data_IF_581592852326
#
_entry.id   IF_581592852326
#
_cell.length_a   1.000
_cell.length_b   1.000
_cell.length_c   1.000
_cell.angle_alpha   90.00
_cell.angle_beta   90.00
_cell.angle_gamma   90.00
#
_symmetry.space_group_name_H-M   'P 1'
#
loop_
_entity.id
_entity.type
_entity.pdbx_description
1 polymer ?
#
# COMPACT_ATOMS: atom_id res chain seq x y z
N UNK A 1 30.72 -41.30 46.83
CA UNK A 1 31.57 -40.72 45.73
C UNK A 1 30.56 -41.28 44.34
N UNK A 2 29.57 -40.52 43.58
CA UNK A 2 30.27 -39.80 42.42
C UNK A 2 30.85 -40.59 41.59
N UNK A 3 30.57 -40.98 40.66
CA UNK A 3 29.78 -39.86 39.42
C UNK A 3 28.73 -40.96 38.23
N UNK A 4 27.55 -40.30 37.87
CA UNK A 4 26.81 -40.11 36.80
C UNK A 4 26.83 -39.05 36.47
N UNK A 5 27.22 -38.67 34.67
CA UNK A 5 27.39 -37.74 33.84
C UNK A 5 26.44 -38.79 32.79
N UNK A 6 24.74 -38.22 32.37
CA UNK A 6 24.10 -37.07 32.40
C UNK A 6 24.19 -36.60 31.45
N UNK A 7 23.10 -37.32 30.59
CA UNK A 7 23.00 -37.56 29.36
C UNK A 7 21.15 -36.29 29.43
N UNK A 8 21.30 -34.96 29.46
CA UNK A 8 20.44 -34.34 29.56
C UNK A 8 20.36 -33.08 28.28
N UNK A 9 20.01 -33.37 27.00
CA UNK A 9 19.00 -32.31 26.42
C UNK A 9 19.64 -31.20 25.95
N UNK A 10 20.20 -30.98 24.66
CA UNK A 10 20.30 -29.90 24.11
C UNK A 10 18.82 -29.68 23.80
N UNK A 11 18.34 -28.40 24.13
CA UNK A 11 17.38 -27.72 23.98
C UNK A 11 17.66 -26.31 24.76
N UNK A 12 18.64 -25.96 23.10
CA UNK A 12 19.41 -24.34 23.41
C UNK A 12 17.92 -23.63 23.03
N UNK A 13 16.89 -23.01 23.52
CA UNK A 13 15.58 -22.23 22.85
C UNK A 13 16.29 -21.04 22.42
N UNK A 14 16.93 -21.01 21.12
CA UNK A 14 16.53 -20.24 19.91
C UNK A 14 15.18 -19.33 20.55
N UNK A 15 15.37 -18.40 21.45
CA UNK A 15 14.27 -17.69 21.34
C UNK A 15 14.21 -16.35 20.23
N UNK A 16 12.97 -16.98 19.42
CA UNK A 16 12.70 -16.20 18.14
C UNK A 16 12.51 -15.00 18.72
N UNK A 17 13.41 -14.08 18.56
CA UNK A 17 12.77 -12.27 19.44
C UNK A 17 11.45 -12.10 18.70
N UNK A 18 10.63 -11.70 19.40
CA UNK A 18 9.14 -11.73 19.28
C UNK A 18 9.30 -10.18 18.30
N UNK A 19 8.84 -10.03 17.50
CA UNK A 19 8.86 -8.84 16.73
C UNK A 19 7.89 -7.84 17.56
N UNK A 20 8.82 -6.35 18.01
CA UNK A 20 8.04 -5.28 18.88
C UNK A 20 6.80 -5.08 18.40
N UNK A 21 5.86 -5.46 19.34
CA UNK A 21 4.10 -5.24 19.12
C UNK A 21 4.08 -4.12 18.38
N UNK A 22 4.67 -3.14 18.23
CA UNK A 22 4.46 -2.04 17.09
C UNK A 22 4.89 -2.16 15.78
N UNK A 23 5.82 -3.02 15.41
CA UNK A 23 5.98 -3.34 14.31
C UNK A 23 4.82 -4.56 13.34
N UNK A 24 4.13 -5.07 14.32
CA UNK A 24 2.85 -6.00 13.83
C UNK A 24 1.98 -4.93 13.41
N UNK A 25 1.35 -4.18 14.13
CA UNK A 25 0.32 -3.14 14.10
C UNK A 25 0.60 -2.24 13.11
N UNK A 26 1.64 -1.51 12.39
CA UNK A 26 1.98 -1.21 11.57
C UNK A 26 2.13 -2.22 10.38
N UNK A 27 2.48 -3.28 10.09
CA UNK A 27 2.37 -4.32 9.38
C UNK A 27 1.05 -4.43 8.99
N UNK A 28 -0.16 -4.72 10.35
CA UNK A 28 -1.07 -5.09 9.72
C UNK A 28 -1.85 -3.85 9.38
N UNK A 29 -1.48 -2.76 9.82
CA UNK A 29 -2.38 -1.58 8.69
C UNK A 29 -1.93 -1.44 7.80
N UNK A 30 -0.73 -1.66 7.08
CA UNK A 30 -0.32 -2.07 5.93
C UNK A 30 -0.93 -2.39 4.79
N UNK A 31 -1.13 -4.01 5.21
CA UNK A 31 -1.91 -5.21 4.22
C UNK A 31 -3.04 -4.40 4.80
N UNK A 32 -3.96 -4.11 5.57
CA UNK A 32 -5.39 -3.54 5.43
C UNK A 32 -5.15 -2.48 4.32
N UNK A 33 -4.66 -1.43 4.08
CA UNK A 33 -4.43 -0.65 3.41
C UNK A 33 -4.22 -0.85 1.89
N UNK A 34 -3.39 -2.25 1.86
CA UNK A 34 -3.60 -2.68 0.26
C UNK A 34 -4.52 -3.16 0.23
N UNK A 35 -5.17 -4.12 0.91
CA UNK A 35 -6.50 -4.71 0.35
C UNK A 35 -7.39 -4.03 0.01
N UNK A 36 -7.55 -2.87 0.95
CA UNK A 36 -9.13 -2.04 0.93
C UNK A 36 -8.46 -1.49 -0.55
N UNK A 37 -7.73 -0.79 -0.61
CA UNK A 37 -6.85 -0.07 -1.76
C UNK A 37 -7.40 -0.80 -3.36
N UNK A 38 -7.17 -2.32 -3.02
CA UNK A 38 -7.32 -3.55 -4.10
C UNK A 38 -8.63 -3.68 -4.46
N UNK A 39 -9.90 -3.60 -3.65
CA UNK A 39 -11.23 -3.81 -3.29
C UNK A 39 -11.51 -2.50 -4.28
N UNK A 40 -11.01 -0.99 -3.98
CA UNK A 40 -11.60 -0.03 -4.49
C UNK A 40 -11.28 0.16 -5.81
N UNK A 41 -9.83 -0.24 -6.07
CA UNK A 41 -9.69 -0.65 -7.67
C UNK A 41 -10.51 -1.77 -8.31
N UNK A 42 -10.47 -2.93 -8.02
CA UNK A 42 -11.39 -3.64 -8.50
C UNK A 42 -12.80 -3.43 -8.63
N UNK A 43 -13.66 -2.65 -7.66
CA UNK A 43 -14.88 -1.99 -7.38
C UNK A 43 -15.18 -1.16 -8.72
N UNK A 44 -13.99 -0.21 -9.47
CA UNK A 44 -14.04 0.95 -10.17
C UNK A 44 -13.78 0.22 -11.67
N UNK A 45 -13.33 -1.45 -11.78
CA UNK A 45 -13.06 -2.38 -12.99
C UNK A 45 -14.29 -3.15 -13.17
N UNK A 46 -14.46 -3.51 -12.21
CA UNK A 46 -16.00 -4.78 -12.52
C UNK A 46 -17.34 -3.93 -12.27
N UNK A 47 -16.96 -2.55 -11.54
CA UNK A 47 -18.95 -2.33 -11.90
C UNK A 47 -19.47 -2.34 -12.68
N UNK A 48 -18.87 -1.85 -14.22
CA UNK A 48 -19.98 -2.25 -15.38
C UNK A 48 -20.46 -3.20 -15.30
N UNK A 49 -19.18 -4.22 -15.05
CA UNK A 49 -19.86 -5.57 -15.50
C UNK A 49 -20.97 -6.64 -14.63
N UNK A 50 -20.66 -6.29 -13.13
CA UNK A 50 -21.94 -6.88 -12.06
C UNK A 50 -22.85 -6.04 -11.48
N UNK A 51 -23.45 -5.07 -12.31
CA UNK A 51 -24.47 -3.88 -11.79
C UNK A 51 -24.06 -3.35 -10.85
N UNK A 52 -23.29 -3.05 -10.01
CA UNK A 52 -22.93 -2.73 -8.83
C UNK A 52 -23.10 -1.65 -8.88
N UNK A 53 -23.15 -0.20 -7.65
CA UNK A 53 -23.07 0.75 -7.70
C UNK A 53 -20.99 1.21 -7.70
N UNK A 54 -21.08 1.75 -9.07
CA UNK A 54 -19.34 2.21 -9.01
C UNK A 54 -18.88 2.90 -8.01
N UNK A 55 -18.11 3.47 -7.27
CA UNK A 55 -17.71 4.22 -6.56
C UNK A 55 -17.53 5.86 -6.83
N UNK A 56 -17.78 6.56 -6.53
CA UNK A 56 -18.66 7.96 -6.96
C UNK A 56 -17.18 8.97 -7.08
N UNK A 57 -17.19 9.86 -7.65
CA UNK A 57 -16.24 10.76 -7.53
C UNK A 57 -15.69 11.22 -5.75
N UNK A 58 -16.56 11.46 -5.16
CA UNK A 58 -16.24 12.12 -3.90
C UNK A 58 -15.46 10.53 -2.88
N UNK A 59 -16.01 9.36 -3.57
CA UNK A 59 -15.55 8.77 -2.83
C UNK A 59 -14.19 8.31 -3.22
N UNK A 60 -13.73 8.60 -4.42
CA UNK A 60 -12.43 8.11 -4.67
C UNK A 60 -11.36 9.07 -4.19
N UNK A 61 -11.86 10.46 -4.51
CA UNK A 61 -10.83 11.85 -3.89
C UNK A 61 -10.89 11.33 -2.54
N UNK A 62 -12.31 10.93 -1.30
CA UNK A 62 -11.50 10.53 0.18
C UNK A 62 -11.00 9.64 -0.04
N UNK A 63 -10.79 8.16 -0.35
CA UNK A 63 -10.20 7.58 -0.51
C UNK A 63 -8.78 7.72 -1.03
N UNK A 64 -8.48 8.47 -1.84
CA UNK A 64 -6.74 8.93 -2.17
C UNK A 64 -6.48 9.88 -1.28
N UNK A 65 -6.97 10.37 -0.56
CA UNK A 65 -6.59 11.60 1.10
C UNK A 65 -5.98 10.11 2.17
N UNK A 66 -7.01 9.11 2.25
CA UNK A 66 -6.58 8.16 2.74
C UNK A 66 -5.65 7.70 2.63
N UNK A 67 -4.91 6.90 1.29
CA UNK A 67 -3.90 6.76 1.12
C UNK A 67 -2.92 7.02 0.55
N UNK A 68 -2.64 8.37 0.54
CA UNK A 68 -1.63 9.39 0.63
C UNK A 68 -1.21 9.61 2.67
N UNK A 69 -2.40 9.95 3.18
CA UNK A 69 -2.00 9.74 4.70
C UNK A 69 -1.43 8.20 4.86
N UNK A 70 -1.61 7.04 4.47
CA UNK A 70 -0.66 5.98 4.50
C UNK A 70 0.53 5.79 4.22
N UNK A 71 0.47 6.44 2.84
CA UNK A 71 1.98 6.92 2.38
C UNK A 71 2.78 7.98 3.31
N UNK A 72 2.96 8.67 3.84
CA UNK A 72 3.50 9.69 4.61
C UNK A 72 3.77 9.07 5.80
N UNK A 73 2.63 7.99 6.98
CA UNK A 73 2.92 6.89 7.72
C UNK A 73 4.21 6.29 7.28
N UNK A 74 4.05 5.73 6.29
CA UNK A 74 5.18 5.03 5.61
C UNK A 74 6.71 5.63 5.77
N UNK A 75 6.72 6.62 5.16
CA UNK A 75 7.60 7.76 4.94
C UNK A 75 8.07 7.87 6.49
N UNK A 76 7.49 8.28 7.27
CA UNK A 76 7.88 8.68 8.78
C UNK A 76 8.71 7.35 9.22
N UNK A 77 7.84 6.46 9.12
CA UNK A 77 8.85 5.01 9.70
C UNK A 77 9.90 4.99 8.97
N UNK A 78 10.09 5.21 7.35
CA UNK A 78 11.22 4.80 6.77
C UNK A 78 12.11 5.90 7.36
N UNK A 79 11.95 7.03 8.49
CA UNK A 79 12.68 8.31 8.79
C UNK A 79 12.65 9.79 8.02
N UNK A 80 11.83 9.17 6.79
CA UNK A 80 11.93 10.40 5.77
C UNK A 80 10.60 11.52 5.91
N UNK A 81 10.52 12.12 6.26
CA UNK A 81 9.19 12.73 7.17
C UNK A 81 8.68 14.27 6.16
N UNK A 82 9.83 14.66 5.44
CA UNK A 82 10.05 15.94 4.87
C UNK A 82 9.88 15.56 3.21
N UNK A 83 10.15 14.40 2.71
CA UNK A 83 9.52 14.26 1.25
C UNK A 83 8.27 14.91 0.97
N UNK A 84 8.33 15.63 -0.50
CA UNK A 84 7.61 16.18 -1.11
C UNK A 84 6.92 14.36 -1.61
N UNK A 85 6.47 13.90 -0.91
CA UNK A 85 5.57 12.58 -1.55
C UNK A 85 4.64 12.27 -2.26
N UNK A 86 3.63 13.88 -2.69
CA UNK A 86 2.76 13.85 -3.57
C UNK A 86 3.72 14.08 -5.03
N UNK A 87 4.43 15.10 -4.86
CA UNK A 87 4.98 15.35 -6.39
C UNK A 87 6.21 13.86 -6.61
N UNK A 88 6.73 13.28 -5.30
CA UNK A 88 7.19 11.99 -6.27
C UNK A 88 6.49 10.97 -6.73
N UNK A 89 5.24 10.96 -6.18
CA UNK A 89 4.04 9.68 -6.47
C UNK A 89 3.38 10.49 -7.77
N UNK A 90 3.14 11.37 -8.29
CA UNK A 90 2.92 12.13 -9.43
C UNK A 90 3.89 11.44 -10.50
N UNK A 91 5.14 11.93 -10.28
CA UNK A 91 6.16 11.77 -11.47
C UNK A 91 6.12 9.83 -11.54
N UNK A 92 6.15 9.86 -10.43
CA UNK A 92 6.03 7.62 -11.00
C UNK A 92 4.73 7.50 -11.78
N UNK A 93 3.59 7.88 -10.87
CA UNK A 93 2.66 7.33 -11.84
C UNK A 93 2.18 7.93 -13.51
N UNK A 94 3.16 8.87 -13.79
CA UNK A 94 3.47 9.78 -14.92
C UNK A 94 4.60 8.98 -15.97
N UNK A 95 5.28 8.33 -15.21
CA UNK A 95 6.24 7.35 -15.67
C UNK A 95 5.37 5.98 -16.23
N UNK A 96 4.88 5.58 -15.13
CA UNK A 96 3.82 4.65 -15.59
C UNK A 96 2.72 4.38 -16.91
N UNK A 97 2.04 5.68 -17.01
CA UNK A 97 0.93 6.25 -18.12
C UNK A 97 1.66 6.53 -19.60
N UNK A 98 2.92 6.79 -19.27
CA UNK A 98 3.55 7.17 -20.45
C UNK A 98 3.58 6.14 -21.25
N UNK A 99 3.78 4.92 -21.93
CA UNK A 99 2.97 3.99 -22.85
C UNK A 99 1.76 3.82 -23.51
N UNK A 100 0.71 4.40 -21.74
CA UNK A 100 -0.33 3.82 -22.14
C UNK A 100 -1.29 4.17 -20.89
N UNK A 101 -2.15 5.15 -21.17
CA UNK A 101 -2.54 6.77 -20.56
C UNK A 101 -4.32 5.74 -19.66
N UNK A 102 -3.69 4.73 -19.27
CA UNK A 102 -4.75 3.91 -18.47
C UNK A 102 -4.79 4.32 -17.03
N UNK A 103 -5.17 4.82 -16.19
CA UNK A 103 -4.60 5.09 -14.82
C UNK A 103 -5.28 3.89 -13.65
N UNK A 104 -6.72 3.00 -14.43
CA UNK A 104 -6.45 2.28 -13.59
C UNK A 104 -5.64 1.08 -13.23
N UNK A 105 -4.59 0.66 -14.63
CA UNK A 105 -3.49 0.00 -14.59
C UNK A 105 -2.62 -0.11 -13.90
N UNK A 106 -2.33 1.44 -14.10
CA UNK A 106 -1.66 2.19 -13.18
C UNK A 106 -1.19 2.32 -11.91
N UNK A 107 -2.37 2.14 -11.32
CA UNK A 107 -2.88 1.75 -10.00
C UNK A 107 -2.32 0.70 -9.83
N UNK A 108 -2.94 -0.37 -10.17
CA UNK A 108 -2.68 -2.20 -10.07
C UNK A 108 -1.61 -1.83 -10.08
N UNK A 109 -0.49 -1.57 -11.17
CA UNK A 109 0.81 -1.81 -11.15
C UNK A 109 1.97 -1.27 -9.66
N UNK A 110 1.47 -0.25 -9.73
CA UNK A 110 1.94 0.50 -8.26
C UNK A 110 1.76 -0.42 -7.25
N UNK A 111 0.53 -0.75 -6.94
CA UNK A 111 -0.25 -1.65 -5.90
C UNK A 111 0.45 -2.78 -5.67
N UNK A 112 0.41 -3.52 -6.87
CA UNK A 112 1.40 -4.50 -6.92
C UNK A 112 3.09 -4.62 -6.37
N UNK A 113 3.24 -3.51 -6.34
CA UNK A 113 4.95 -3.37 -6.36
C UNK A 113 5.11 -2.75 -4.97
N UNK A 114 3.90 -2.01 -4.33
CA UNK A 114 3.96 -1.86 -3.37
C UNK A 114 3.80 -3.06 -2.30
N UNK A 115 2.90 -3.80 -2.45
CA UNK A 115 2.55 -4.97 -2.49
C UNK A 115 3.67 -6.43 -1.78
N UNK A 116 4.02 -6.14 -2.96
CA UNK A 116 5.75 -6.85 -3.20
C UNK A 116 6.66 -6.15 -2.45
N UNK A 117 6.80 -4.93 -2.10
CA UNK A 117 8.03 -4.35 -1.29
C UNK A 117 8.06 -4.51 0.05
N UNK A 118 6.50 -3.96 0.80
CA UNK A 118 6.12 -4.05 2.05
C UNK A 118 6.57 -3.11 2.62
N UNK A 119 6.63 -2.73 4.22
CA UNK A 119 7.00 -2.14 4.72
C UNK A 119 8.85 -1.93 4.20
N UNK A 120 9.26 -2.67 4.21
CA UNK A 120 10.71 -2.89 4.21
C UNK A 120 11.09 -2.08 2.88
N UNK A 121 10.49 -1.61 1.93
CA UNK A 121 10.55 -1.20 0.66
C UNK A 121 10.83 0.83 0.91
N UNK A 122 10.49 0.77 2.33
CA UNK A 122 10.14 2.21 2.79
C UNK A 122 9.65 3.26 2.02
N UNK A 123 11.15 3.94 1.46
CA UNK A 123 10.13 5.28 0.68
C UNK A 123 9.57 4.90 -0.42
N UNK A 124 10.23 4.06 -1.36
CA UNK A 124 9.80 3.39 -2.42
C UNK A 124 8.59 2.70 -2.09
N UNK A 125 8.26 2.40 -1.44
CA UNK A 125 6.67 1.56 -0.96
C UNK A 125 6.03 3.05 -0.73
N UNK A 126 6.31 3.75 -0.16
CA UNK A 126 5.75 5.15 0.19
C UNK A 126 5.36 6.11 -0.96
N UNK A 127 6.47 5.91 -1.38
CA UNK A 127 5.83 6.84 -3.27
C UNK A 127 5.37 5.97 -3.78
N UNK A 128 5.36 4.79 -4.26
CA UNK A 128 4.05 3.90 -5.20
C UNK A 128 3.18 4.08 -4.44
N UNK A 129 3.09 3.94 -3.57
CA UNK A 129 1.60 4.05 -2.71
C UNK A 129 0.90 5.46 -2.61
N UNK A 130 1.65 6.74 -3.33
CA UNK A 130 1.21 7.85 -3.18
C UNK A 130 0.85 8.33 -4.99
N UNK A 131 1.76 7.07 -5.53
CA UNK A 131 0.98 7.16 -7.01
C UNK A 131 -0.17 6.45 -7.38
N UNK A 132 -0.34 5.47 -6.42
CA UNK A 132 -1.87 5.17 -6.48
C UNK A 132 -2.82 5.81 -6.14
N UNK A 133 -2.86 7.08 -5.12
CA UNK A 133 -3.27 7.92 -4.21
C UNK A 133 -3.38 9.08 -5.73
N UNK A 134 -2.68 9.51 -6.54
CA UNK A 134 -2.61 10.15 -7.98
C UNK A 134 -3.33 9.59 -8.10
N UNK A 135 -3.10 8.48 -9.22
CA UNK A 135 -4.13 7.57 -10.20
C UNK A 135 -5.47 7.55 -9.75
N UNK A 136 -5.93 7.64 -8.59
CA UNK A 136 -7.29 7.48 -8.05
C UNK A 136 -7.64 8.76 -8.14
N UNK A 137 -6.99 9.82 -7.82
CA UNK A 137 -7.53 11.21 -8.14
C UNK A 137 -7.86 10.85 -10.24
N UNK A 138 -6.98 10.98 -10.76
CA UNK A 138 -7.25 11.37 -12.38
C UNK A 138 -7.89 10.02 -12.64
N UNK A 139 -8.38 8.79 -12.26
CA UNK A 139 -9.98 8.06 -12.31
C UNK A 139 -10.92 9.02 -11.71
N UNK A 140 -11.23 9.74 -10.65
CA UNK A 140 -12.25 10.32 -9.86
C UNK A 140 -12.76 11.95 -11.11
N UNK A 141 -11.17 11.90 -11.38
CA UNK A 141 -12.05 13.42 -12.72
C UNK A 141 -12.33 12.75 -13.57
N UNK A 142 -12.35 11.05 -14.43
CA UNK A 142 -12.39 10.91 -15.37
C UNK A 142 -14.15 10.36 -15.03
N UNK A 143 -14.73 9.94 -13.96
CA UNK A 143 -16.26 9.63 -13.69
C UNK A 143 -17.01 10.79 -13.76
N UNK A 144 -16.20 12.40 -13.15
CA UNK A 144 -17.06 13.33 -13.10
C UNK A 144 -17.02 14.26 -14.48
N UNK A 145 -16.48 13.52 -15.92
CA UNK A 145 -16.72 13.71 -17.14
C UNK A 145 -17.94 12.68 -18.13
N UNK A 146 -18.21 11.85 -17.34
CA UNK A 146 -18.77 10.81 -17.81
C UNK A 146 -20.38 10.64 -17.17
N UNK A 147 -20.93 11.94 -16.46
CA UNK A 147 -22.45 12.13 -15.56
C UNK A 147 -22.87 13.68 -16.22
N UNK A 148 -22.30 14.61 -17.28
CA UNK A 148 -22.49 15.50 -17.64
C UNK A 148 -23.02 15.26 -19.34
#
# INVERSE_FOLDING_TARGET
>A
MTLFVGRAMLEGMTAVPQPPHFQLHDQQAFETCVATTLQVLAAVEFAPALHHTQPTRETLLAFSVEVDRHAVDIAALAGERFLDLPALGQGWYERLVAERDEPLQAAYQALHSVAYLGLDGGITTATLLSAVAYALRVLAQREGRLCH
#
